data_IF_129306197012
#
_entry.id   IF_129306197012
#
_cell.length_a   1.000
_cell.length_b   1.000
_cell.length_c   1.000
_cell.angle_alpha   90.00
_cell.angle_beta   90.00
_cell.angle_gamma   90.00
#
_symmetry.space_group_name_H-M   'P 1'
#
loop_
_entity.id
_entity.type
_entity.pdbx_description
1 polymer ?
#
# COMPACT_ATOMS: atom_id res chain seq x y z
N UNK A 1 -2.01 -16.08 -6.19
CA UNK A 1 -1.76 -14.24 -6.95
C UNK A 1 -2.34 -13.42 -6.24
N UNK A 2 -1.83 -12.69 -4.87
CA UNK A 2 -2.57 -11.65 -4.07
C UNK A 2 -2.80 -10.45 -4.92
N UNK A 3 -4.14 -10.06 -5.17
CA UNK A 3 -4.61 -8.87 -5.35
C UNK A 3 -4.58 -7.72 -3.98
N UNK A 4 -4.37 -6.69 -4.32
CA UNK A 4 -4.38 -5.58 -3.25
C UNK A 4 -5.14 -4.13 -3.53
N UNK A 5 -5.67 -3.75 -3.11
CA UNK A 5 -6.20 -2.53 -2.98
C UNK A 5 -6.66 -1.88 -1.41
N UNK A 6 -6.95 -0.42 -1.83
CA UNK A 6 -7.25 0.25 -0.60
C UNK A 6 -8.71 0.10 0.05
N UNK A 7 -8.80 0.51 1.29
CA UNK A 7 -10.38 0.24 2.28
C UNK A 7 -10.67 1.16 2.47
N UNK A 8 -12.01 1.49 1.89
CA UNK A 8 -13.07 2.86 1.83
C UNK A 8 -14.19 2.63 2.61
N UNK A 9 -14.34 3.32 3.04
CA UNK A 9 -13.90 4.80 3.02
C UNK A 9 -13.22 5.21 4.37
N UNK A 10 -12.31 3.56 4.45
CA UNK A 10 -11.91 3.64 6.07
C UNK A 10 -10.03 4.55 5.88
N UNK A 11 -9.44 3.84 5.32
CA UNK A 11 -8.29 4.97 5.01
C UNK A 11 -8.15 6.26 4.18
N UNK A 12 -7.90 7.26 5.27
CA UNK A 12 -7.86 8.62 4.82
C UNK A 12 -6.67 9.22 5.02
N UNK A 13 -5.30 10.29 3.83
CA UNK A 13 -4.07 10.38 4.36
C UNK A 13 -4.88 11.65 5.20
N UNK A 14 -4.04 11.78 6.53
CA UNK A 14 -4.21 12.56 7.36
C UNK A 14 -3.39 13.69 6.91
N UNK A 15 -1.93 13.44 6.93
CA UNK A 15 -0.96 14.11 6.15
C UNK A 15 -0.06 13.96 5.09
N UNK A 16 0.20 14.76 4.14
CA UNK A 16 1.01 14.50 2.90
C UNK A 16 2.04 15.52 2.44
N UNK A 17 3.59 14.57 3.25
CA UNK A 17 4.37 15.87 3.07
C UNK A 17 5.53 14.68 2.37
N UNK A 18 6.65 16.16 1.85
CA UNK A 18 8.04 15.16 1.15
C UNK A 18 8.29 14.34 2.26
N UNK A 19 8.36 14.12 3.44
CA UNK A 19 9.08 13.20 4.06
C UNK A 19 8.15 11.42 4.60
N UNK A 20 6.71 11.89 4.33
CA UNK A 20 5.92 10.87 4.76
C UNK A 20 4.58 10.85 5.07
N UNK A 21 3.54 9.68 4.76
CA UNK A 21 2.31 9.81 4.24
C UNK A 21 1.65 9.04 5.92
N UNK A 22 1.01 10.13 6.16
CA UNK A 22 0.30 9.05 7.34
C UNK A 22 -1.05 9.15 6.91
N UNK A 23 -1.49 8.00 7.38
CA UNK A 23 -2.56 7.12 6.89
C UNK A 23 -3.59 6.51 8.15
N UNK A 24 -4.60 7.34 8.19
CA UNK A 24 -5.60 6.55 9.48
C UNK A 24 -6.67 6.20 9.00
N UNK A 25 -7.29 5.15 9.76
CA UNK A 25 -8.38 3.78 9.66
C UNK A 25 -9.19 4.87 10.44
N UNK A 26 -10.35 5.76 9.99
CA UNK A 26 -11.06 6.71 10.94
C UNK A 26 -11.84 5.59 11.80
N UNK A 27 -12.66 4.59 11.34
CA UNK A 27 -13.76 3.54 12.25
C UNK A 27 -12.64 3.27 13.64
N UNK A 28 -11.73 2.91 13.68
CA UNK A 28 -10.45 2.28 14.60
C UNK A 28 -9.61 3.39 15.25
N UNK A 29 -9.63 4.52 14.99
CA UNK A 29 -8.69 6.06 15.61
C UNK A 29 -7.48 5.31 15.46
N UNK A 30 -6.78 4.72 14.81
CA UNK A 30 -5.45 3.99 14.67
C UNK A 30 -4.96 4.59 13.24
N UNK A 31 -3.56 5.53 13.41
CA UNK A 31 -2.85 5.71 12.19
C UNK A 31 -1.46 5.06 11.95
N UNK A 32 -1.22 4.97 10.65
CA UNK A 32 0.19 4.61 10.67
C UNK A 32 1.03 5.66 9.74
N UNK A 33 2.20 5.70 9.93
CA UNK A 33 3.69 6.56 9.09
C UNK A 33 3.83 5.41 8.44
N UNK A 34 3.79 6.39 7.20
CA UNK A 34 4.26 5.31 6.00
C UNK A 34 5.95 6.20 5.44
N UNK A 35 6.71 5.77 5.09
CA UNK A 35 7.86 6.40 4.59
C UNK A 35 8.31 5.23 3.28
N UNK A 36 9.26 6.10 2.66
CA UNK A 36 9.92 5.59 1.85
C UNK A 36 9.26 4.49 0.63
N UNK A 37 9.56 3.23 0.88
CA UNK A 37 9.02 2.27 -0.24
C UNK A 37 7.67 2.19 0.58
N UNK A 38 7.49 2.10 1.41
CA UNK A 38 6.33 2.16 1.94
C UNK A 38 4.88 3.22 1.80
N UNK A 39 5.18 4.21 1.71
CA UNK A 39 4.45 5.40 1.16
C UNK A 39 4.03 5.38 -0.90
N UNK A 40 5.47 4.71 -1.65
CA UNK A 40 5.43 4.57 -2.81
C UNK A 40 4.20 3.32 -3.13
N UNK A 41 4.31 2.66 -2.50
CA UNK A 41 3.34 1.43 -2.62
C UNK A 41 2.12 1.68 -2.29
N UNK A 42 2.09 2.49 -1.33
CA UNK A 42 0.90 2.97 -0.97
C UNK A 42 0.09 3.83 -1.74
N UNK A 43 0.67 4.74 -2.78
CA UNK A 43 0.26 5.24 -3.58
C UNK A 43 0.06 5.39 -4.59
N UNK A 44 0.62 3.86 -5.17
CA UNK A 44 0.46 2.93 -6.36
C UNK A 44 -0.84 2.42 -5.83
N UNK A 45 -1.46 1.83 -4.75
CA UNK A 45 -2.63 1.00 -4.53
C UNK A 45 -3.42 1.45 -5.45
N UNK A 46 -4.54 0.65 -5.87
CA UNK A 46 -5.83 1.24 -6.31
C UNK A 46 -6.83 1.65 -4.95
N UNK A 47 -7.45 2.70 -5.59
CA UNK A 47 -8.69 2.82 -4.43
C UNK A 47 -9.72 2.13 -4.66
N UNK A 48 -10.37 1.97 -3.48
CA UNK A 48 -11.25 0.75 -3.52
C UNK A 48 -12.27 0.85 -4.69
N UNK A 49 -12.69 1.63 -5.27
CA UNK A 49 -13.60 2.02 -6.23
C UNK A 49 -12.86 1.75 -7.55
N UNK A 50 -11.62 0.97 -7.46
CA UNK A 50 -10.80 0.69 -8.70
C UNK A 50 -10.31 -0.74 -8.11
N UNK A 51 -10.48 -1.24 -9.59
CA UNK A 51 -10.09 -2.57 -9.94
C UNK A 51 -8.39 -3.43 -9.05
N UNK A 52 -8.51 -4.16 -8.40
CA UNK A 52 -7.41 -4.63 -7.62
C UNK A 52 -5.81 -4.71 -7.81
N UNK A 53 -5.17 -4.56 -8.16
CA UNK A 53 -3.95 -4.69 -8.47
C UNK A 53 -3.14 -5.63 -8.34
N UNK A 54 -2.67 -6.74 -8.92
CA UNK A 54 -1.56 -8.07 -8.47
C UNK A 54 -0.64 -7.48 -7.51
N UNK A 55 -0.44 -7.79 -6.54
CA UNK A 55 1.29 -7.61 -5.79
C UNK A 55 2.47 -8.11 -6.95
N UNK A 56 2.23 -8.77 -7.50
CA UNK A 56 3.54 -9.08 -8.76
C UNK A 56 3.57 -8.35 -9.60
N UNK A 57 2.11 -7.56 -10.06
CA UNK A 57 2.32 -6.37 -11.23
C UNK A 57 2.84 -5.28 -10.90
N UNK A 58 2.44 -5.01 -9.24
CA UNK A 58 3.09 -3.78 -8.61
C UNK A 58 4.42 -3.79 -8.38
N UNK A 59 4.74 -5.00 -7.94
CA UNK A 59 6.63 -5.23 -7.73
C UNK A 59 7.34 -5.13 -9.27
N UNK A 60 6.89 -5.95 -10.14
CA UNK A 60 7.19 -5.55 -11.56
C UNK A 60 7.22 -3.79 -11.59
N UNK A 61 6.45 -3.36 -11.90
CA UNK A 61 6.24 -1.73 -11.87
C UNK A 61 7.06 -1.17 -10.88
N UNK A 62 7.29 -1.39 -9.94
CA UNK A 62 8.17 -0.90 -9.05
C UNK A 62 9.95 -0.92 -9.29
N UNK A 63 10.09 -2.38 -10.05
CA UNK A 63 11.26 -3.02 -9.99
C UNK A 63 12.28 -1.91 -11.34
N UNK A 64 10.59 -1.71 -12.18
CA UNK A 64 11.57 -1.01 -13.47
C UNK A 64 11.71 0.38 -13.27
N UNK A 65 11.16 1.06 -12.07
CA UNK A 65 11.29 2.55 -11.75
C UNK A 65 12.90 2.46 -10.55
N UNK A 66 13.28 1.78 -9.91
CA UNK A 66 14.30 1.84 -8.92
C UNK A 66 15.45 0.94 -8.98
N UNK A 67 15.24 0.01 -10.58
CA UNK A 67 15.96 -0.56 -10.54
C UNK A 67 16.53 -2.20 -9.25
N UNK A 68 15.57 -2.09 -8.17
CA UNK A 68 15.53 -3.62 -7.38
C UNK A 68 15.02 -4.84 -8.00
N UNK A 69 15.36 -5.95 -7.20
CA UNK A 69 15.19 -7.15 -8.14
C UNK A 69 13.50 -7.14 -7.52
N UNK A 70 12.69 -7.82 -8.66
CA UNK A 70 11.38 -7.59 -8.85
C UNK A 70 11.15 -8.82 -7.27
N UNK A 71 11.69 -9.91 -7.24
CA UNK A 71 11.37 -11.13 -6.01
C UNK A 71 11.43 -10.01 -4.91
N UNK A 72 12.43 -9.06 -4.46
CA UNK A 72 12.62 -8.37 -3.11
C UNK A 72 11.55 -7.72 -3.54
N UNK A 73 10.98 -6.76 -4.49
CA UNK A 73 9.46 -6.00 -3.96
C UNK A 73 8.38 -6.67 -3.83
N UNK A 74 8.05 -7.86 -4.27
CA UNK A 74 7.27 -8.29 -4.31
C UNK A 74 6.90 -8.75 -2.70
N UNK A 75 8.15 -9.34 -2.15
CA UNK A 75 7.80 -9.59 -0.87
C UNK A 75 7.60 -8.31 0.19
N UNK A 76 8.42 -7.64 -0.12
CA UNK A 76 7.84 -6.23 0.39
C UNK A 76 6.95 -5.86 -0.13
N UNK A 77 6.13 -5.33 -0.91
CA UNK A 77 4.50 -5.16 -1.05
C UNK A 77 3.94 -6.02 -0.28
N UNK A 78 3.83 -7.37 -0.12
CA UNK A 78 3.16 -8.38 0.63
C UNK A 78 3.25 -8.61 1.82
N UNK A 79 4.37 -8.48 2.40
CA UNK A 79 5.07 -8.12 3.99
C UNK A 79 4.14 -6.66 4.48
N UNK A 80 3.99 -5.57 3.86
CA UNK A 80 3.23 -4.08 3.92
C UNK A 80 1.56 -4.80 3.60
N UNK A 81 1.82 -4.86 2.64
CA UNK A 81 -0.01 -4.94 2.30
C UNK A 81 -0.45 -5.60 3.59
N UNK A 82 -0.11 -7.05 4.20
CA UNK A 82 -0.12 -8.00 5.37
C UNK A 82 -0.51 -6.98 6.47
N UNK A 83 0.35 -6.39 6.63
CA UNK A 83 0.72 -5.03 7.98
C UNK A 83 -0.63 -4.11 7.71
N UNK A 84 -0.64 -3.48 6.21
CA UNK A 84 -1.78 -2.61 6.45
C UNK A 84 -2.95 -3.56 6.46
N UNK A 85 -3.46 -4.58 6.16
CA UNK A 85 -4.39 -5.54 6.14
C UNK A 85 -5.16 -5.41 7.66
N UNK A 86 -3.91 -5.86 8.39
CA UNK A 86 -4.12 -6.07 9.83
C UNK A 86 -4.94 -4.75 10.82
N UNK A 87 -4.10 -3.89 10.09
CA UNK A 87 -4.89 -2.48 10.52
C UNK A 87 -6.08 -1.73 9.63
N UNK A 88 -6.12 -2.95 8.79
CA UNK A 88 -7.81 -2.13 7.67
C UNK A 88 -7.75 -1.50 7.03
N UNK A 89 -6.63 -1.03 6.75
CA UNK A 89 -6.59 -0.28 5.40
C UNK A 89 -6.06 -0.59 3.91
N UNK A 90 -5.88 -2.02 3.30
CA UNK A 90 -5.72 -2.45 2.41
C UNK A 90 -6.70 -3.70 2.78
N UNK A 91 -6.93 -4.91 1.48
CA UNK A 91 -8.11 -5.49 1.62
C UNK A 91 -6.98 -6.36 0.42
N UNK A 92 -6.90 -7.54 1.20
CA UNK A 92 -6.19 -8.65 -0.21
C UNK A 92 -7.39 -9.81 -0.56
N UNK A 93 -7.17 -10.01 -1.59
CA UNK A 93 -8.02 -10.61 -2.84
C UNK A 93 -7.54 -11.82 -3.24
#
# INVERSE_FOLDING_TARGET
MTALRRTHPVAQVLVDDPVCTVVAHVPAGRAVVLQGASEVIWHRLPAAEEPALGASQLAAELAQETGVDVVVLEQQVLDMAADLAEQGLVELL
#
